data_IF_013350624765
#
_entry.id   IF_013350624765
#
_cell.length_a   1.000
_cell.length_b   1.000
_cell.length_c   1.000
_cell.angle_alpha   90.00
_cell.angle_beta   90.00
_cell.angle_gamma   90.00
#
_symmetry.space_group_name_H-M   'P 1'
#
loop_
_entity.id
_entity.type
_entity.pdbx_description
1 polymer ?
#
# COMPACT_ATOMS: atom_id res chain seq x y z
N UNK A 1 -22.54 -13.90 25.39
CA UNK A 1 -21.26 -13.53 24.02
C UNK A 1 -20.01 -14.00 24.75
N UNK A 2 -19.59 -14.80 24.02
CA UNK A 2 -18.20 -15.98 24.84
C UNK A 2 -17.07 -14.93 25.16
N UNK A 3 -16.54 -15.54 25.95
CA UNK A 3 -15.05 -15.03 25.96
C UNK A 3 -13.81 -15.66 25.25
N UNK A 4 -14.61 -16.80 24.72
CA UNK A 4 -13.35 -17.77 24.35
C UNK A 4 -13.18 -17.07 22.83
N UNK A 5 -13.85 -16.75 22.09
CA UNK A 5 -13.90 -16.10 20.76
C UNK A 5 -13.18 -14.59 20.91
N UNK A 6 -13.12 -14.05 21.83
CA UNK A 6 -12.17 -13.00 22.19
C UNK A 6 -10.87 -13.50 22.49
N UNK A 7 -10.92 -14.44 23.45
CA UNK A 7 -9.13 -15.14 23.85
C UNK A 7 -8.64 -15.17 23.01
N UNK A 8 -8.99 -15.84 21.59
CA UNK A 8 -8.28 -16.52 20.17
C UNK A 8 -7.96 -15.44 19.12
N UNK A 9 -8.46 -14.27 19.43
CA UNK A 9 -8.60 -12.99 18.74
C UNK A 9 -7.34 -12.38 19.10
N UNK A 10 -7.29 -12.03 20.52
CA UNK A 10 -6.14 -11.87 21.18
C UNK A 10 -4.83 -12.74 20.87
N UNK A 11 -4.70 -13.31 20.68
CA UNK A 11 -3.70 -14.57 20.61
C UNK A 11 -2.97 -14.57 19.33
N UNK A 12 -4.18 -14.09 18.37
CA UNK A 12 -3.46 -13.57 17.01
C UNK A 12 -3.30 -12.58 16.95
N UNK A 13 -3.98 -11.48 17.39
CA UNK A 13 -3.11 -10.29 16.94
C UNK A 13 -1.82 -10.43 17.76
N UNK A 14 -1.53 -11.08 18.61
CA UNK A 14 -0.05 -10.88 19.53
C UNK A 14 0.87 -11.72 18.53
N UNK A 15 0.23 -12.50 18.04
CA UNK A 15 1.10 -13.37 16.80
C UNK A 15 1.04 -12.60 15.80
N UNK A 16 0.22 -12.18 15.29
CA UNK A 16 0.47 -11.44 13.52
C UNK A 16 1.52 -10.25 14.12
N UNK A 17 1.15 -9.26 14.97
CA UNK A 17 2.09 -8.01 15.81
C UNK A 17 3.16 -8.13 16.12
N UNK A 18 3.58 -9.23 16.75
CA UNK A 18 4.91 -9.53 17.62
C UNK A 18 4.80 -8.16 18.87
N UNK A 19 3.93 -7.41 18.90
CA UNK A 19 4.18 -6.39 20.08
C UNK A 19 3.08 -6.80 21.31
N UNK A 20 4.38 -7.58 22.12
CA UNK A 20 3.26 -7.80 23.67
C UNK A 20 3.52 -6.18 24.55
N UNK A 21 3.70 -5.18 23.52
CA UNK A 21 3.45 -4.09 25.00
C UNK A 21 2.21 -3.31 25.35
N UNK A 22 1.75 -3.18 23.78
CA UNK A 22 0.70 -2.23 23.80
C UNK A 22 -0.29 -3.02 23.00
N UNK A 23 -0.97 -3.99 23.36
CA UNK A 23 -1.79 -5.48 22.48
C UNK A 23 -2.71 -4.35 22.62
N UNK A 24 -3.58 -4.06 23.72
CA UNK A 24 -5.21 -3.03 23.74
C UNK A 24 -4.91 -1.81 23.07
N UNK A 25 -3.84 -1.41 22.22
CA UNK A 25 -3.76 0.13 21.66
C UNK A 25 -4.02 -0.49 20.06
N UNK A 26 -3.57 -1.89 20.08
CA UNK A 26 -2.97 -2.61 18.73
C UNK A 26 -5.00 -2.89 18.13
N UNK A 27 -4.77 -3.37 19.22
CA UNK A 27 -6.45 -4.07 19.01
C UNK A 27 -7.80 -2.89 19.07
N UNK A 28 -7.17 -1.85 19.97
CA UNK A 28 -8.29 -0.54 19.17
C UNK A 28 -8.31 -0.28 18.56
N UNK A 29 -7.34 -0.07 17.69
CA UNK A 29 -7.01 0.46 16.22
C UNK A 29 -7.20 -0.74 15.40
N UNK A 30 -7.35 -2.00 15.81
CA UNK A 30 -7.72 -2.74 14.81
C UNK A 30 -9.42 -3.01 14.53
N UNK A 31 -9.56 -2.86 15.81
CA UNK A 31 -11.22 -3.14 16.21
C UNK A 31 -11.75 -1.58 15.53
N UNK A 32 -11.37 -0.31 15.99
CA UNK A 32 -11.79 0.64 15.43
C UNK A 32 -11.51 0.27 13.70
N UNK A 33 -12.76 -0.28 13.26
CA UNK A 33 -13.18 -0.11 11.73
C UNK A 33 -13.25 1.27 11.00
N UNK A 34 -11.99 2.09 11.44
CA UNK A 34 -12.22 3.58 10.74
C UNK A 34 -10.73 3.75 9.74
N UNK A 35 -11.07 4.31 8.85
CA UNK A 35 -9.81 4.80 7.62
C UNK A 35 -10.02 6.23 8.44
N UNK A 36 -8.54 6.43 8.71
CA UNK A 36 -7.71 7.71 9.48
C UNK A 36 -6.81 8.29 8.71
N UNK A 37 -7.55 9.38 8.14
CA UNK A 37 -6.67 10.10 7.38
C UNK A 37 -5.78 11.42 8.05
N UNK A 38 -4.52 11.77 7.53
CA UNK A 38 -4.00 13.14 8.32
C UNK A 38 -3.54 13.72 7.20
N UNK A 39 -3.63 14.58 7.35
CA UNK A 39 -3.01 15.94 6.16
C UNK A 39 -4.10 16.07 4.80
N UNK A 40 -4.86 15.79 4.72
CA UNK A 40 -5.97 15.69 3.67
C UNK A 40 -5.64 17.65 2.45
N UNK A 41 -5.50 17.54 1.43
CA UNK A 41 -5.84 18.58 0.92
C UNK A 41 -6.35 18.56 -0.45
N UNK A 42 -7.44 19.11 -0.53
CA UNK A 42 -8.25 18.76 -1.65
C UNK A 42 -7.82 20.09 -3.16
N UNK A 43 -7.36 19.35 -4.10
CA UNK A 43 -6.68 19.62 -4.82
C UNK A 43 -7.99 19.36 -6.31
N UNK A 44 -7.83 20.30 -7.23
CA UNK A 44 -8.72 20.41 -8.62
C UNK A 44 -7.88 19.70 -9.71
N UNK A 45 -8.96 18.32 -10.17
CA UNK A 45 -7.79 17.38 -10.99
C UNK A 45 -6.90 18.36 -12.41
N UNK A 46 -7.64 19.46 -12.58
CA UNK A 46 -6.87 20.85 -13.99
C UNK A 46 -5.69 20.72 -13.30
N UNK A 47 -5.55 21.16 -11.74
CA UNK A 47 -3.79 21.19 -11.73
C UNK A 47 -3.00 20.35 -10.75
N UNK A 48 -3.22 18.91 -11.70
CA UNK A 48 -2.49 17.50 -11.13
C UNK A 48 -1.44 17.50 -12.33
N UNK A 49 -0.51 17.05 -12.55
CA UNK A 49 0.94 16.35 -13.20
C UNK A 49 0.19 15.48 -14.84
N UNK A 50 0.36 15.97 -15.87
CA UNK A 50 -0.60 15.17 -16.97
C UNK A 50 -0.33 13.83 -16.72
N UNK A 51 0.26 13.12 -16.04
CA UNK A 51 0.24 11.11 -16.38
C UNK A 51 -0.72 11.58 -14.90
N UNK A 52 -0.64 12.07 -14.01
CA UNK A 52 -1.75 12.13 -13.31
C UNK A 52 -3.32 12.03 -13.77
N UNK A 53 -2.93 12.95 -14.28
CA UNK A 53 -4.75 13.61 -15.01
C UNK A 53 -5.25 12.06 -16.15
N UNK A 54 -4.15 11.93 -16.47
CA UNK A 54 -4.44 10.16 -17.63
C UNK A 54 -4.84 9.34 -16.41
N UNK A 55 -4.04 8.77 -15.65
CA UNK A 55 -4.43 8.06 -14.74
C UNK A 55 -5.46 7.91 -13.82
N UNK A 56 -6.25 9.35 -13.80
CA UNK A 56 -7.34 10.15 -13.11
C UNK A 56 -8.64 9.72 -13.80
N UNK A 57 -7.85 10.14 -15.54
CA UNK A 57 -9.19 10.39 -16.04
C UNK A 57 -10.26 8.55 -17.00
N UNK A 58 -8.75 7.82 -16.34
CA UNK A 58 -9.12 6.46 -17.19
C UNK A 58 -9.81 6.01 -16.03
N UNK A 59 -9.88 6.00 -15.06
CA UNK A 59 -10.14 5.38 -13.18
C UNK A 59 -11.55 6.25 -12.74
N UNK A 60 -11.49 7.49 -12.97
CA UNK A 60 -12.16 8.50 -12.34
C UNK A 60 -12.51 9.35 -13.30
N UNK A 61 -13.64 9.39 -14.43
CA UNK A 61 -13.58 10.17 -15.49
C UNK A 61 -14.82 11.35 -14.36
N UNK A 62 -15.60 11.16 -13.81
CA UNK A 62 -16.08 11.85 -13.63
C UNK A 62 -15.63 12.95 -12.64
N UNK A 63 -14.82 12.65 -11.90
CA UNK A 63 -14.51 13.81 -10.40
C UNK A 63 -13.52 15.05 -11.08
N UNK A 64 -14.24 16.30 -10.44
CA UNK A 64 -13.79 17.59 -10.80
C UNK A 64 -12.26 18.57 -9.43
N UNK A 65 -12.62 17.66 -8.49
CA UNK A 65 -11.99 17.58 -7.30
C UNK A 65 -11.93 16.30 -6.78
N UNK A 66 -10.30 16.29 -6.05
CA UNK A 66 -9.73 14.74 -5.66
C UNK A 66 -8.93 15.28 -4.53
N UNK A 67 -9.01 14.22 -3.23
CA UNK A 67 -8.53 14.78 -2.04
C UNK A 67 -7.16 13.89 -1.54
N UNK A 68 -6.39 14.79 -2.26
CA UNK A 68 -5.29 13.83 -1.83
C UNK A 68 -4.54 13.76 -0.53
N UNK A 69 -3.60 13.18 -0.22
CA UNK A 69 -3.28 12.61 1.76
C UNK A 69 -1.55 12.36 1.09
N UNK A 70 -0.87 12.11 2.32
CA UNK A 70 0.48 11.62 2.47
C UNK A 70 0.52 10.57 3.23
N UNK A 71 -0.99 10.24 3.86
CA UNK A 71 -0.76 9.41 5.17
C UNK A 71 -2.34 8.81 5.20
N UNK A 72 -2.20 7.72 5.14
CA UNK A 72 -3.77 6.82 5.46
C UNK A 72 -3.42 5.41 6.64
N UNK A 73 -4.41 5.40 7.61
CA UNK A 73 -4.26 4.43 8.42
C UNK A 73 -5.74 3.60 7.75
N UNK A 74 -6.06 2.38 7.38
CA UNK A 74 -7.02 1.51 7.05
C UNK A 74 -6.82 0.38 8.13
N UNK A 75 -7.60 -0.13 8.75
CA UNK A 75 -7.69 -1.31 9.75
C UNK A 75 -6.40 -1.61 10.45
N UNK A 76 -5.90 -0.78 10.59
CA UNK A 76 -4.47 -0.70 11.35
C UNK A 76 -3.01 -0.47 10.96
N UNK A 77 -3.41 -0.50 9.65
CA UNK A 77 -1.94 -0.26 8.62
C UNK A 77 -2.35 0.70 8.07
N UNK A 78 -0.88 1.44 8.35
CA UNK A 78 -0.48 2.76 7.58
C UNK A 78 0.12 2.55 6.61
N UNK A 79 -0.47 3.77 5.81
CA UNK A 79 0.10 3.71 4.10
C UNK A 79 0.68 4.81 4.38
N UNK A 80 2.02 5.22 3.74
CA UNK A 80 2.60 6.75 3.95
C UNK A 80 2.95 6.79 1.74
N UNK A 81 3.47 7.86 2.09
CA UNK A 81 3.77 8.14 0.83
C UNK A 81 5.71 8.07 0.72
N UNK A 82 5.62 7.13 -0.77
CA UNK A 82 7.62 6.28 -0.45
C UNK A 82 6.80 5.15 -0.45
N UNK A 83 5.89 4.54 0.58
CA UNK A 83 6.23 3.30 0.46
C UNK A 83 6.15 1.97 -0.59
N UNK A 84 6.45 1.14 -0.80
CA UNK A 84 5.91 -0.33 -1.55
C UNK A 84 5.08 -1.12 -1.31
N UNK A 85 4.17 -1.24 -2.53
CA UNK A 85 2.77 -2.15 -2.37
C UNK A 85 3.26 -3.03 -3.33
N UNK A 86 2.85 -4.23 -3.79
CA UNK A 86 2.60 -5.39 -4.78
C UNK A 86 1.07 -5.26 -5.04
N UNK A 87 0.44 -5.16 -6.43
CA UNK A 87 -0.41 -4.84 -7.11
C UNK A 87 -0.49 -6.21 -8.66
N UNK A 88 -1.11 -7.32 -9.09
CA UNK A 88 -1.23 -7.26 -9.79
C UNK A 88 0.31 -8.54 -10.39
N UNK A 89 0.00 -8.68 -11.39
CA UNK A 89 1.10 -9.90 -11.53
C UNK A 89 1.45 -10.04 -13.16
N UNK A 90 3.21 -9.83 -13.14
CA UNK A 90 3.36 -10.49 -14.60
C UNK A 90 4.37 -11.40 -15.06
N UNK A 91 4.19 -12.83 -15.85
CA UNK A 91 5.00 -13.76 -15.99
C UNK A 91 4.44 -14.75 -14.86
N UNK A 92 3.78 -14.57 -14.04
CA UNK A 92 3.46 -15.39 -12.46
C UNK A 92 4.34 -14.80 -11.43
N UNK A 93 5.12 -13.37 -11.99
CA UNK A 93 5.38 -12.95 -11.05
C UNK A 93 4.95 -11.34 -10.51
N UNK A 94 4.53 -11.39 -9.27
CA UNK A 94 4.35 -9.83 -8.43
C UNK A 94 5.33 -8.57 -9.12
N UNK A 95 3.67 -7.58 -9.59
CA UNK A 95 3.93 -6.30 -9.47
C UNK A 95 4.65 -5.66 -8.66
N UNK A 96 5.58 -4.41 -8.59
CA UNK A 96 5.60 -3.34 -7.44
C UNK A 96 5.56 -2.14 -7.78
N UNK A 97 5.10 -1.37 -6.98
CA UNK A 97 4.16 -0.34 -7.04
C UNK A 97 5.08 0.94 -5.58
N UNK A 98 5.57 1.90 -5.88
CA UNK A 98 5.72 2.72 -4.96
C UNK A 98 4.56 4.06 -5.02
N UNK A 99 3.94 4.27 -3.95
CA UNK A 99 3.00 5.30 -3.61
C UNK A 99 3.53 6.42 -3.66
N UNK A 100 2.60 7.19 -4.30
CA UNK A 100 3.37 8.48 -4.77
C UNK A 100 2.77 9.65 -3.91
N UNK A 101 1.32 9.40 -4.09
CA UNK A 101 -0.13 9.97 -3.08
C UNK A 101 -0.88 9.05 -3.02
N UNK A 102 -1.95 9.39 -1.94
CA UNK A 102 -3.00 8.58 -1.60
C UNK A 102 -4.26 9.49 -1.80
N UNK A 103 -5.16 9.08 -2.90
CA UNK A 103 -6.51 9.83 -3.19
C UNK A 103 -7.64 9.35 -1.90
N UNK A 104 -8.48 10.10 -1.77
CA UNK A 104 -9.47 10.00 -0.82
C UNK A 104 -10.48 10.66 -1.13
N UNK A 105 -11.56 9.95 -2.37
CA UNK A 105 -12.64 10.01 -2.58
C UNK A 105 -13.98 9.10 -1.86
N UNK A 106 -14.79 8.84 -2.73
CA UNK A 106 -15.73 7.41 -2.29
C UNK A 106 -14.89 6.64 -2.06
N UNK A 107 -14.02 5.88 -2.42
CA UNK A 107 -12.61 4.97 -2.03
C UNK A 107 -11.97 5.20 -2.12
N UNK A 108 -10.80 4.67 -1.08
CA UNK A 108 -9.36 5.12 -1.28
C UNK A 108 -8.81 4.13 -2.36
N UNK A 109 -7.92 5.17 -3.11
CA UNK A 109 -6.60 4.90 -3.65
C UNK A 109 -5.62 5.22 -3.88
N UNK A 110 -4.45 4.68 -4.61
CA UNK A 110 -2.69 4.82 -4.32
C UNK A 110 -2.66 5.22 -5.68
N UNK A 111 -2.05 6.41 -5.91
CA UNK A 111 -1.37 6.95 -7.13
C UNK A 111 0.02 6.31 -6.90
N UNK A 112 0.14 5.47 -7.94
CA UNK A 112 1.39 4.50 -7.74
C UNK A 112 2.11 5.07 -9.24
N UNK A 113 3.69 4.77 -9.19
CA UNK A 113 4.42 4.50 -10.02
C UNK A 113 4.81 3.10 -9.99
N UNK A 114 4.89 2.61 -11.34
CA UNK A 114 5.57 1.10 -11.22
C UNK A 114 6.49 0.85 -11.09
N UNK A 115 7.43 0.27 -10.38
CA UNK A 115 8.84 -0.17 -10.33
C UNK A 115 9.08 -1.81 -11.32
N UNK A 116 9.79 -1.43 -12.35
CA UNK A 116 10.47 -2.99 -12.97
C UNK A 116 10.81 -3.16 -12.10
N UNK A 117 10.95 -5.09 -12.19
CA UNK A 117 11.37 -5.66 -11.09
C UNK A 117 11.63 -6.73 -11.57
N UNK A 118 12.73 -7.64 -11.31
CA UNK A 118 13.56 -8.90 -11.25
C UNK A 118 13.97 -10.04 -10.21
N UNK A 119 13.42 -11.09 -10.02
CA UNK A 119 13.54 -12.07 -9.42
C UNK A 119 15.10 -12.10 -8.83
N UNK A 120 15.80 -12.16 -7.90
CA UNK A 120 16.85 -12.85 -7.29
C UNK A 120 16.86 -13.81 -6.83
N UNK A 121 17.15 -15.23 -7.68
CA UNK A 121 17.16 -16.54 -6.02
C UNK A 121 18.38 -16.62 -5.40
N UNK A 122 19.16 -16.05 -5.53
CA UNK A 122 20.18 -16.28 -4.64
C UNK A 122 20.06 -15.79 -2.88
N UNK A 123 19.15 -15.07 -3.11
CA UNK A 123 18.87 -14.10 -1.81
C UNK A 123 16.92 -13.73 -1.64
N UNK A 124 16.62 -14.94 -2.60
CA UNK A 124 14.91 -14.69 -2.51
C UNK A 124 14.11 -13.51 -2.38
N UNK A 125 15.10 -12.41 -3.16
CA UNK A 125 14.30 -10.91 -3.07
C UNK A 125 14.24 -10.29 -4.56
N UNK A 126 13.09 -8.84 -4.56
CA UNK A 126 12.77 -8.78 -5.87
C UNK A 126 14.17 -7.35 -5.68
N UNK A 127 14.86 -7.01 -6.94
CA UNK A 127 15.23 -5.33 -7.07
C UNK A 127 14.58 -5.24 -8.34
N UNK A 128 14.44 -3.44 -7.11
CA UNK A 128 13.40 -2.69 -8.03
C UNK A 128 13.86 -1.58 -8.83
N UNK A 129 14.06 -1.24 -10.20
CA UNK A 129 14.27 -0.38 -10.96
C UNK A 129 13.77 1.05 -10.21
N UNK A 130 14.68 2.07 -9.87
CA UNK A 130 14.19 3.13 -9.29
C UNK A 130 14.66 4.46 -10.41
N UNK A 131 15.18 3.98 -11.54
CA UNK A 131 15.91 4.83 -12.43
C UNK A 131 14.99 4.99 -13.96
N UNK A 132 14.47 3.88 -14.12
CA UNK A 132 13.68 3.77 -15.39
C UNK A 132 12.42 5.03 -15.20
N UNK A 133 12.35 5.19 -16.29
CA UNK A 133 10.63 5.89 -16.51
C UNK A 133 9.59 4.72 -16.50
N UNK A 134 8.92 5.46 -15.62
CA UNK A 134 7.98 4.34 -14.47
C UNK A 134 6.07 4.92 -15.01
N UNK A 135 5.70 3.74 -15.36
CA UNK A 135 3.92 4.00 -15.64
C UNK A 135 3.22 4.44 -14.18
N UNK A 136 2.62 5.48 -14.82
CA UNK A 136 1.70 5.98 -12.96
C UNK A 136 0.52 5.38 -13.59
N UNK A 137 0.39 4.62 -12.03
CA UNK A 137 -1.22 3.80 -12.30
C UNK A 137 -2.09 4.07 -10.88
N UNK A 138 -3.57 4.24 -10.76
CA UNK A 138 -4.20 4.20 -9.53
C UNK A 138 -4.58 2.87 -9.37
N UNK A 139 -4.46 2.37 -8.09
CA UNK A 139 -4.30 1.24 -7.53
C UNK A 139 -5.32 1.53 -5.97
N UNK A 140 -6.29 0.19 -5.78
CA UNK A 140 -7.78 0.31 -4.84
C UNK A 140 -7.11 -0.89 -4.09
N UNK A 141 -7.41 -1.24 -3.42
CA UNK A 141 -7.30 -2.32 -2.13
C UNK A 141 -7.70 -3.78 -2.86
N UNK A 142 -8.58 -3.59 -4.03
CA UNK A 142 -8.79 -4.98 -4.58
C UNK A 142 -8.15 -5.23 -5.61
N UNK A 143 -6.84 -3.86 -5.78
CA UNK A 143 -5.70 -4.96 -7.01
C UNK A 143 -4.64 -5.27 -5.58
N UNK A 144 -4.32 -4.86 -5.21
CA UNK A 144 -3.10 -5.18 -4.22
C UNK A 144 -3.29 -7.07 -3.85
N UNK A 145 -2.42 -7.53 -3.74
CA UNK A 145 -1.61 -8.60 -3.44
C UNK A 145 -1.72 -8.74 -2.23
N UNK A 146 -1.07 -7.94 -1.37
CA UNK A 146 -0.99 -8.21 -0.05
C UNK A 146 -1.23 -6.45 0.58
N UNK A 147 -2.15 -6.61 1.72
CA UNK A 147 -2.57 -5.52 2.27
C UNK A 147 -1.30 -4.64 3.28
N UNK A 148 -0.21 -5.46 3.55
CA UNK A 148 0.64 -5.07 3.89
C UNK A 148 1.82 -4.20 3.10
N UNK A 149 2.34 -3.41 3.37
CA UNK A 149 3.21 -2.34 2.59
C UNK A 149 4.43 -3.21 2.82
N UNK A 150 5.17 -3.49 1.64
CA UNK A 150 6.50 -4.09 1.29
C UNK A 150 8.08 -2.92 2.21
N UNK A 151 8.24 -3.69 2.88
CA UNK A 151 9.84 -3.07 3.51
C UNK A 151 11.23 -3.13 1.93
N UNK A 152 11.48 -1.70 1.68
CA UNK A 152 12.98 -1.88 0.86
C UNK A 152 13.63 -1.73 1.55
N UNK A 153 14.71 -2.61 1.17
CA UNK A 153 16.11 -2.63 1.76
C UNK A 153 17.19 -2.04 0.50
N UNK A 154 18.13 -1.22 0.62
CA UNK A 154 18.93 -0.94 0.52
C UNK A 154 20.83 -1.25 0.32
N UNK A 155 20.63 -2.05 -0.57
CA UNK A 155 22.29 -2.90 -0.74
C UNK A 155 22.96 -2.66 -1.72
N UNK A 156 24.15 -1.97 -1.40
CA UNK A 156 25.06 -1.47 -2.60
C UNK A 156 24.52 -0.46 -3.89
N UNK A 157 23.59 -0.18 -3.41
CA UNK A 157 23.02 0.91 -4.45
C UNK A 157 22.05 0.49 -5.33
N UNK A 158 21.37 -1.01 -4.69
CA UNK A 158 20.62 -1.06 -5.26
C UNK A 158 18.45 -1.74 -4.31
N UNK A 159 17.80 -1.00 -5.02
CA UNK A 159 16.37 -1.58 -3.64
C UNK A 159 15.73 -2.46 -3.62
N UNK A 160 15.75 -3.19 -3.04
CA UNK A 160 15.70 -5.13 -2.65
C UNK A 160 14.48 -4.74 -1.79
N UNK A 161 13.61 -5.74 -2.56
CA UNK A 161 12.25 -5.94 -1.36
C UNK A 161 12.31 -7.71 -1.24
N UNK A 162 11.73 -8.44 0.18
CA UNK A 162 11.55 -9.23 -0.02
C UNK A 162 10.29 -9.82 0.75
N UNK A 163 9.41 -10.35 0.36
CA UNK A 163 7.78 -10.64 0.74
C UNK A 163 7.98 -11.36 1.91
N UNK A 164 7.64 -11.46 2.72
CA UNK A 164 7.30 -12.29 3.96
C UNK A 164 6.22 -13.18 4.10
N UNK A 165 5.33 -13.10 3.06
CA UNK A 165 4.30 -14.51 2.83
C UNK A 165 4.82 -14.14 1.21
N UNK A 166 4.04 -15.40 0.63
CA UNK A 166 3.94 -15.80 -0.82
C UNK A 166 2.68 -14.84 -1.08
N UNK A 167 3.15 -13.57 -2.42
CA UNK A 167 1.96 -12.74 -2.77
C UNK A 167 1.52 -13.51 -3.28
N UNK A 168 0.09 -13.83 -3.42
CA UNK A 168 -0.90 -14.76 -3.91
C UNK A 168 -1.36 -13.96 -5.54
N UNK A 169 -1.89 -14.86 -6.29
CA UNK A 169 -1.96 -14.35 -8.06
C UNK A 169 -2.95 -13.94 -8.01
#
# INVERSE_FOLDING_TARGET
MRFEAKHSFFKRVVHDTQNFKNIFVTLASKHQHRIHVESVRVVKVASLDASWRGALQRRCSHLNTVSLSSDVQVDGIRYREGMIISAGQCGGLPEFYRIHRILVAKTLGFLCIKLPSWYIQHVRSFELDVTSYAETDILTFEDLNDFYPLVAYSVRGKLLVSPKKFLMH
#
